data_IF_413268373550
#
_entry.id   IF_413268373550
#
_cell.length_a   1.000
_cell.length_b   1.000
_cell.length_c   1.000
_cell.angle_alpha   90.00
_cell.angle_beta   90.00
_cell.angle_gamma   90.00
#
_symmetry.space_group_name_H-M   'P 1'
#
loop_
_entity.id
_entity.type
_entity.pdbx_description
1 polymer ?
#
# COMPACT_ATOMS: atom_id res chain seq x y z
N UNK A 1 18.36 -7.11 -9.98
CA UNK A 1 17.04 -7.69 -9.18
C UNK A 1 16.66 -8.11 -7.99
N UNK A 2 16.28 -7.26 -7.03
CA UNK A 2 16.39 -7.56 -5.73
C UNK A 2 14.97 -9.17 -5.94
N UNK A 3 15.26 -10.30 -5.21
CA UNK A 3 14.58 -11.26 -4.97
C UNK A 3 13.50 -11.22 -3.49
N UNK A 4 12.32 -11.26 -3.58
CA UNK A 4 11.52 -10.97 -2.24
C UNK A 4 10.96 -12.29 -2.28
N UNK A 5 11.02 -12.49 -0.83
CA UNK A 5 10.57 -13.81 -0.23
C UNK A 5 9.90 -13.66 0.64
N UNK A 6 9.49 -12.62 0.77
CA UNK A 6 8.15 -12.14 2.31
C UNK A 6 7.70 -10.91 2.00
N UNK A 7 6.62 -10.99 2.01
CA UNK A 7 5.82 -9.43 1.97
C UNK A 7 4.85 -9.71 2.87
N UNK A 8 5.62 -8.20 3.83
CA UNK A 8 4.98 -8.19 4.93
C UNK A 8 4.28 -6.80 5.58
N UNK A 9 2.99 -6.48 6.00
CA UNK A 9 2.01 -5.59 5.95
C UNK A 9 2.30 -5.37 7.73
N UNK A 10 2.85 -3.52 7.91
CA UNK A 10 2.87 -3.20 9.07
C UNK A 10 0.97 -3.07 10.01
N UNK A 11 1.23 -3.03 11.30
CA UNK A 11 -0.49 -2.71 11.39
C UNK A 11 -1.01 -1.31 11.43
N UNK A 12 -0.05 -0.84 11.23
CA UNK A 12 -0.51 0.74 11.08
C UNK A 12 -2.05 0.71 9.37
N UNK A 13 -0.45 -0.08 8.12
CA UNK A 13 -0.97 -0.35 6.61
C UNK A 13 -2.45 -1.34 7.15
N UNK A 14 -2.70 -2.21 7.61
CA UNK A 14 -3.71 -2.55 7.77
C UNK A 14 -4.54 -2.18 7.93
N UNK A 15 -4.71 -1.03 9.07
CA UNK A 15 -5.67 -0.25 9.50
C UNK A 15 -5.88 0.29 8.09
N UNK A 16 -5.13 0.89 7.15
CA UNK A 16 -5.69 1.90 5.73
C UNK A 16 -6.23 0.93 5.16
N UNK A 17 -6.40 -0.33 4.65
CA UNK A 17 -6.85 -1.48 4.02
C UNK A 17 -8.40 -1.76 4.56
N UNK A 18 -8.04 -1.47 6.25
CA UNK A 18 -9.51 -1.84 6.88
C UNK A 18 -10.33 -0.04 6.17
N UNK A 19 -9.67 0.64 6.71
CA UNK A 19 -10.69 2.24 6.40
C UNK A 19 -11.17 2.17 4.96
N UNK A 20 -10.10 1.68 3.90
CA UNK A 20 -10.77 1.62 2.71
C UNK A 20 -12.19 0.80 2.17
N UNK A 21 -11.67 -0.57 2.95
CA UNK A 21 -12.64 -1.44 2.84
C UNK A 21 -13.84 -0.39 3.53
N UNK A 22 -14.11 -0.29 4.36
CA UNK A 22 -15.29 0.33 5.07
C UNK A 22 -15.81 1.53 4.00
N UNK A 23 -14.81 2.07 3.75
CA UNK A 23 -15.58 3.09 2.93
C UNK A 23 -16.14 2.69 1.16
N UNK A 24 -15.22 1.72 0.98
CA UNK A 24 -16.20 1.18 -0.12
C UNK A 24 -17.00 0.59 0.24
N UNK A 25 -17.53 -0.21 0.64
CA UNK A 25 -18.76 -0.98 1.25
C UNK A 25 -19.58 -0.34 1.75
N UNK A 26 -19.23 0.71 2.27
CA UNK A 26 -20.59 1.72 2.14
C UNK A 26 -21.40 2.47 0.71
N UNK A 27 -20.69 2.69 0.08
CA UNK A 27 -20.70 3.02 -1.14
C UNK A 27 -21.53 2.07 -2.07
N UNK A 28 -21.20 0.69 -2.15
CA UNK A 28 -21.81 -0.09 -2.30
C UNK A 28 -21.82 -1.78 -1.84
N UNK A 29 -22.17 -2.98 -1.41
CA UNK A 29 -22.42 -3.99 -1.28
C UNK A 29 -21.34 -4.55 -1.57
N UNK A 30 -20.29 -5.46 -1.22
CA UNK A 30 -19.38 -5.87 -2.05
C UNK A 30 -18.36 -5.32 -2.97
N UNK A 31 -18.42 -4.23 -2.42
CA UNK A 31 -17.35 -3.59 -3.12
C UNK A 31 -16.06 -3.45 -2.10
N UNK A 32 -16.16 -3.14 -0.85
CA UNK A 32 -15.22 -3.41 0.34
C UNK A 32 -14.24 -4.63 0.17
N UNK A 33 -15.32 -5.90 -0.31
CA UNK A 33 -13.97 -7.30 -0.37
C UNK A 33 -13.81 -6.90 -2.06
N UNK A 34 -13.61 -6.49 -2.87
CA UNK A 34 -13.01 -6.06 -4.18
C UNK A 34 -12.06 -5.12 -4.15
N UNK A 35 -12.49 -4.26 -3.27
CA UNK A 35 -10.93 -3.34 -2.84
C UNK A 35 -9.85 -4.42 -2.18
N UNK A 36 -10.39 -5.09 -0.89
CA UNK A 36 -9.25 -5.32 -0.04
C UNK A 36 -8.39 -6.83 -1.29
N UNK A 37 -9.30 -7.26 -2.28
CA UNK A 37 -8.72 -7.90 -2.79
C UNK A 37 -7.62 -7.73 -3.86
N UNK A 38 -8.42 -6.25 -4.41
CA UNK A 38 -7.13 -5.88 -5.34
C UNK A 38 -6.00 -5.65 -5.01
N UNK A 39 -5.87 -4.70 -3.64
CA UNK A 39 -4.81 -4.64 -3.05
C UNK A 39 -4.00 -5.74 -2.83
N UNK A 40 -4.42 -6.33 -2.27
CA UNK A 40 -3.44 -7.60 -1.84
C UNK A 40 -3.09 -8.37 -2.94
N UNK A 41 -3.95 -8.39 -4.26
CA UNK A 41 -3.24 -8.52 -5.53
C UNK A 41 -1.96 -7.89 -5.89
N UNK A 42 -2.31 -6.44 -5.83
CA UNK A 42 -0.78 -5.31 -5.98
C UNK A 42 -0.07 -6.00 -4.99
N UNK A 43 -0.41 -6.60 -3.69
CA UNK A 43 0.88 -6.58 -3.08
C UNK A 43 2.16 -7.72 -2.93
N UNK A 44 0.69 -8.66 -3.88
CA UNK A 44 1.55 -10.24 -4.58
C UNK A 44 2.80 -9.83 -5.44
N UNK A 45 2.50 -8.70 -6.45
CA UNK A 45 2.98 -8.36 -7.63
C UNK A 45 4.18 -8.13 -6.87
N UNK A 46 4.67 -7.65 -5.88
CA UNK A 46 6.05 -7.62 -5.32
C UNK A 46 6.88 -8.72 -5.19
N UNK A 47 6.52 -9.69 -5.64
CA UNK A 47 7.36 -10.56 -5.34
C UNK A 47 8.32 -10.58 -6.71
N UNK A 48 7.62 -9.87 -7.56
CA UNK A 48 8.51 -10.19 -9.00
C UNK A 48 8.88 -8.50 -9.25
N UNK A 49 8.07 -7.67 -9.31
CA UNK A 49 8.53 -5.98 -9.86
C UNK A 49 9.05 -5.41 -8.12
N UNK A 50 9.92 -5.80 -7.23
CA UNK A 50 9.43 -5.26 -6.00
C UNK A 50 11.22 -4.13 -5.89
N UNK A 51 10.90 -2.81 -5.59
CA UNK A 51 12.31 -2.51 -5.84
C UNK A 51 12.48 -1.46 -7.31
N UNK A 52 11.56 -1.76 -8.46
CA UNK A 52 11.75 -0.60 -9.92
C UNK A 52 10.66 0.18 -9.66
N UNK A 53 10.25 0.88 -8.56
CA UNK A 53 9.11 1.95 -8.31
C UNK A 53 9.82 2.82 -7.75
N UNK A 54 9.63 4.15 -8.09
CA UNK A 54 10.39 5.58 -7.72
C UNK A 54 10.11 5.54 -6.20
N UNK A 55 11.04 6.43 -5.60
CA UNK A 55 11.06 6.70 -4.13
C UNK A 55 10.49 7.92 -3.76
N UNK A 56 9.52 8.60 -3.10
CA UNK A 56 9.41 9.18 -2.52
C UNK A 56 8.85 9.29 -0.64
N UNK A 57 9.43 10.12 -0.36
CA UNK A 57 9.46 10.27 1.10
C UNK A 57 10.40 8.79 2.09
N UNK A 58 11.52 8.50 1.39
CA UNK A 58 11.67 7.38 1.81
C UNK A 58 11.47 6.22 1.17
N UNK A 59 10.37 5.66 0.86
CA UNK A 59 9.89 4.35 0.59
C UNK A 59 9.21 4.51 -0.95
N UNK A 60 9.62 2.80 -1.26
CA UNK A 60 8.91 2.92 -3.10
C UNK A 60 7.34 3.40 -2.75
N UNK A 61 7.30 3.90 -4.23
CA UNK A 61 5.90 3.71 -4.14
C UNK A 61 5.11 3.47 -5.47
N UNK A 62 4.20 2.63 -5.54
CA UNK A 62 3.73 1.97 -6.29
C UNK A 62 2.09 2.23 -6.16
N UNK A 63 1.39 2.72 -7.31
CA UNK A 63 0.21 2.70 -8.00
C UNK A 63 -0.60 1.71 -8.13
N UNK A 64 -2.08 1.75 -7.16
CA UNK A 64 -2.64 0.64 -7.03
C UNK A 64 -3.43 0.30 -8.73
N UNK A 65 -3.65 -0.79 -8.92
CA UNK A 65 -4.28 -0.76 -10.36
C UNK A 65 -5.56 -0.37 -10.27
N UNK A 66 -6.55 -0.81 -9.37
CA UNK A 66 -8.14 -0.73 -9.55
C UNK A 66 -8.42 0.36 -9.19
N UNK A 67 -7.83 0.93 -7.98
CA UNK A 67 -8.65 1.93 -6.93
C UNK A 67 -7.30 2.85 -6.68
N UNK A 68 -7.65 4.17 -6.42
CA UNK A 68 -6.87 5.92 -6.48
C UNK A 68 -6.26 5.43 -5.12
N UNK A 69 -5.41 4.39 -5.06
CA UNK A 69 -4.39 4.54 -4.05
C UNK A 69 -3.14 4.59 -4.14
N UNK A 70 -2.12 4.89 -3.32
CA UNK A 70 -1.04 4.51 -3.25
C UNK A 70 -0.01 3.38 -2.35
N UNK A 71 0.59 2.72 -2.97
CA UNK A 71 1.17 1.73 -2.09
C UNK A 71 2.44 2.20 -1.30
N UNK A 72 2.55 2.37 -0.37
CA UNK A 72 4.34 2.96 -0.35
C UNK A 72 4.55 1.26 1.29
N UNK A 73 5.82 1.16 0.35
CA UNK A 73 6.99 0.15 0.65
C UNK A 73 8.37 0.07 1.04
N UNK A 74 8.85 -0.94 1.80
CA UNK A 74 10.23 -0.67 1.91
C UNK A 74 10.96 -2.04 1.82
N UNK A 75 12.22 -2.02 1.26
CA UNK A 75 12.87 -3.36 1.13
C UNK A 75 13.76 -3.82 2.27
N UNK A 76 13.45 -4.72 3.37
CA UNK A 76 14.86 -4.96 3.88
C UNK A 76 15.18 -6.31 3.43
N UNK A 77 16.44 -6.30 3.25
CA UNK A 77 16.94 -7.75 2.86
C UNK A 77 15.96 -8.45 1.64
N UNK A 78 15.46 -9.48 1.99
CA UNK A 78 14.34 -10.43 0.91
C UNK A 78 12.98 -10.19 1.38
N UNK A 79 12.56 -8.86 2.24
CA UNK A 79 11.22 -9.39 2.72
C UNK A 79 11.11 -7.58 2.13
N UNK A 80 9.84 -7.34 1.69
CA UNK A 80 8.91 -5.84 1.24
C UNK A 80 8.27 -5.39 1.89
N UNK A 81 8.04 -4.70 3.20
CA UNK A 81 7.53 -3.92 3.92
C UNK A 81 6.18 -3.30 3.50
N UNK A 82 5.35 -3.58 3.67
CA UNK A 82 4.14 -2.26 3.58
C UNK A 82 3.85 -1.54 4.53
N UNK A 83 3.74 -0.91 4.42
CA UNK A 83 4.39 1.08 5.40
C UNK A 83 2.97 1.77 5.30
N UNK A 84 2.31 2.19 3.89
CA UNK A 84 0.78 2.89 4.00
C UNK A 84 0.17 2.35 2.59
N UNK A 85 -0.84 2.71 2.83
CA UNK A 85 -1.90 2.29 1.42
C UNK A 85 -2.74 3.83 1.65
N UNK A 86 -2.61 4.76 1.03
CA UNK A 86 -2.84 6.04 1.33
C UNK A 86 -3.73 6.66 -0.20
N UNK A 87 -5.01 6.77 0.08
CA UNK A 87 -5.57 7.42 -1.40
C UNK A 87 -5.01 8.48 -1.79
N UNK A 88 -4.89 8.68 -3.05
CA UNK A 88 -4.39 9.60 -3.77
C UNK A 88 -5.61 10.99 -3.72
N UNK A 89 -6.16 10.88 -3.31
CA UNK A 89 -6.95 12.36 -3.47
C UNK A 89 -6.30 12.94 -2.00
N UNK A 90 -5.56 12.59 -0.91
CA UNK A 90 -5.36 13.42 0.38
C UNK A 90 -4.36 14.25 0.10
N UNK A 91 -4.71 15.78 0.76
CA UNK A 91 -3.26 16.67 0.80
C UNK A 91 -1.68 15.74 0.68
N UNK A 92 -1.03 16.26 0.00
CA UNK A 92 0.48 15.88 0.27
C UNK A 92 1.25 16.13 1.68
N UNK A 93 1.02 17.03 2.36
CA UNK A 93 1.52 17.51 3.23
C UNK A 93 0.89 16.61 4.36
N UNK A 94 -0.45 15.77 4.48
CA UNK A 94 -1.26 14.81 5.46
C UNK A 94 -0.34 13.64 4.81
N UNK A 95 0.13 13.37 3.45
CA UNK A 95 0.63 11.64 3.24
C UNK A 95 2.19 12.05 4.00
N UNK A 96 2.67 12.84 3.73
CA UNK A 96 3.95 12.95 3.80
C UNK A 96 4.23 12.35 5.56
N UNK A 97 3.19 13.62 6.37
CA UNK A 97 3.50 13.36 7.78
C UNK A 97 2.91 11.61 8.51
N UNK A 98 2.02 11.23 7.35
CA UNK A 98 1.90 10.13 7.70
C UNK A 98 2.50 9.22 8.21
N UNK A 99 3.15 9.20 7.10
CA UNK A 99 4.58 8.05 6.58
C UNK A 99 5.58 8.18 7.51
N UNK A 100 5.65 9.96 7.56
CA UNK A 100 7.01 10.01 9.03
C UNK A 100 6.76 9.42 10.48
N UNK A 101 5.30 9.68 10.58
CA UNK A 101 5.15 8.88 12.28
C UNK A 101 5.21 7.21 12.04
N UNK A 102 5.50 6.73 10.26
CA UNK A 102 5.17 5.29 10.51
C UNK A 102 6.72 4.75 10.59
N UNK A 103 7.81 5.52 10.23
CA UNK A 103 9.34 5.23 10.30
C UNK A 103 10.11 5.40 11.17
#
# INVERSE_FOLDING_TARGET
>A
MIEIKDILIIKEAVGDLDDGKIFYERKRPGVGNYFWDSLIADFESLIIYAGIHKKKYGLYQMLAKRFPYIIYYDIVKDSAYIIAVLPMRKDPAWIKETIKARN
#
